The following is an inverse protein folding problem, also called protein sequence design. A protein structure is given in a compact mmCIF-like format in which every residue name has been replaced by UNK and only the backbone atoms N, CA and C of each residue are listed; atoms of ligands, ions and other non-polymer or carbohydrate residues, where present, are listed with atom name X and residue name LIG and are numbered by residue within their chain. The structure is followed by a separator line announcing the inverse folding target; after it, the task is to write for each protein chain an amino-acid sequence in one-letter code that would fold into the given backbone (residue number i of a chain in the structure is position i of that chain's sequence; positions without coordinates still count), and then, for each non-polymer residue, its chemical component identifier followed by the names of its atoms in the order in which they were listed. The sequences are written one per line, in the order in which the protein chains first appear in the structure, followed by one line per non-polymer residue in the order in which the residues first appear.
data_IF_040617303317
#
_entry.id   IF_040617303317
#
_cell.length_a   1.000
_cell.length_b   1.000
_cell.length_c   1.000
_cell.angle_alpha   90.00
_cell.angle_beta   90.00
_cell.angle_gamma   90.00
#
_symmetry.space_group_name_H-M   'P 1'
#
loop_
_entity.id
_entity.type
_entity.pdbx_description
1 polymer ?
#
# COMPACT_ATOMS: atom_id res chain seq x y z
N UNK A 1 -18.57 -14.06 8.04
CA UNK A 1 -17.77 -12.47 8.16
C UNK A 1 -17.31 -12.78 7.05
N UNK A 2 -17.36 -11.85 6.68
CA UNK A 2 -16.58 -10.80 5.30
C UNK A 2 -14.85 -10.95 5.66
N UNK A 3 -14.14 -11.30 5.11
CA UNK A 3 -12.69 -11.32 4.69
C UNK A 3 -12.16 -9.77 4.92
N UNK A 4 -10.92 -9.66 5.43
CA UNK A 4 -10.23 -8.26 4.91
C UNK A 4 -10.01 -8.14 3.86
N UNK A 5 -9.83 -8.89 3.28
CA UNK A 5 -9.67 -8.93 1.56
C UNK A 5 -11.31 -8.40 0.76
N UNK A 6 -11.85 -9.13 1.09
CA UNK A 6 -13.49 -8.60 0.48
C UNK A 6 -14.27 -7.07 0.82
N UNK A 7 -13.43 -6.97 2.08
CA UNK A 7 -13.85 -5.74 2.87
C UNK A 7 -13.01 -4.60 1.93
N UNK A 8 -11.69 -4.58 1.87
CA UNK A 8 -10.95 -3.95 1.21
C UNK A 8 -11.31 -3.65 -0.77
N UNK A 9 -12.11 -5.07 -1.05
CA UNK A 9 -12.28 -5.03 -2.55
C UNK A 9 -13.33 -3.97 -2.70
N UNK A 10 -14.17 -3.77 -1.36
CA UNK A 10 -15.64 -2.80 -1.85
C UNK A 10 -15.27 -1.83 -1.34
N UNK A 11 -14.09 -1.42 -0.63
CA UNK A 11 -13.76 0.00 -0.57
C UNK A 11 -13.00 0.57 -1.15
N UNK A 12 -12.11 -0.28 -2.18
CA UNK A 12 -11.95 0.03 -3.17
C UNK A 12 -12.76 0.56 -4.61
N UNK A 13 -13.83 -0.62 -4.65
CA UNK A 13 -14.58 -0.50 -5.53
C UNK A 13 -15.86 1.08 -5.39
N UNK A 14 -16.05 1.27 -4.07
CA UNK A 14 -16.74 2.70 -3.80
C UNK A 14 -15.92 4.12 -3.66
N UNK A 15 -14.63 4.05 -3.49
CA UNK A 15 -13.74 4.90 -2.74
C UNK A 15 -12.58 5.42 -3.73
N UNK A 16 -12.06 4.19 -4.24
CA UNK A 16 -10.84 4.56 -5.34
C UNK A 16 -11.11 4.64 -6.91
N UNK A 17 -12.00 3.97 -7.38
CA UNK A 17 -12.18 3.68 -8.65
C UNK A 17 -13.22 4.71 -9.07
N UNK A 18 -12.79 5.58 -10.25
CA UNK A 18 -12.89 6.62 -11.04
C UNK A 18 -13.60 6.13 -12.61
N UNK A 19 -14.47 6.06 -12.92
CA UNK A 19 -15.18 5.75 -14.45
C UNK A 19 -14.94 7.55 -15.05
N UNK A 20 -14.29 6.41 -16.64
CA UNK A 20 -14.60 8.20 -17.23
C UNK A 20 -13.47 8.10 -18.72
N UNK A 21 -13.24 9.10 -19.31
CA UNK A 21 -12.22 9.42 -20.07
C UNK A 21 -10.71 10.09 -19.79
N UNK A 22 -9.92 8.99 -19.31
CA UNK A 22 -8.53 9.42 -19.07
C UNK A 22 -7.61 9.27 -19.58
N UNK A 23 -6.63 10.35 -19.66
CA UNK A 23 -5.18 9.88 -20.76
C UNK A 23 -3.81 9.95 -19.79
N UNK A 24 -3.51 8.46 -19.94
CA UNK A 24 -2.24 8.25 -19.18
C UNK A 24 -1.56 9.01 -19.69
N UNK A 25 -0.05 9.10 -18.51
CA UNK A 25 1.17 10.10 -18.80
C UNK A 25 1.68 9.30 -19.60
N UNK A 26 1.60 7.57 -20.36
CA UNK A 26 2.29 7.42 -21.67
C UNK A 26 1.52 7.73 -22.69
N UNK A 27 0.60 8.55 -22.33
CA UNK A 27 -0.20 8.97 -23.96
C UNK A 27 -1.48 7.47 -24.19
N UNK A 28 -1.68 6.82 -23.76
CA UNK A 28 -2.72 5.77 -23.87
C UNK A 28 -3.86 6.19 -22.57
N UNK A 29 -4.94 6.03 -23.52
CA UNK A 29 -6.45 6.35 -23.05
C UNK A 29 -6.88 5.18 -22.31
N UNK A 30 -7.24 5.20 -20.68
CA UNK A 30 -8.15 4.39 -20.01
C UNK A 30 -9.36 5.01 -19.85
N UNK A 31 -10.31 3.79 -19.70
CA UNK A 31 -11.51 3.98 -19.13
C UNK A 31 -12.03 4.03 -17.92
N UNK A 32 -10.89 4.11 -16.84
CA UNK A 32 -11.22 4.04 -15.67
C UNK A 32 -9.85 4.34 -15.31
N UNK A 33 -9.84 4.66 -13.91
CA UNK A 33 -8.93 5.31 -13.35
C UNK A 33 -8.92 4.48 -11.63
N UNK A 34 -7.60 4.21 -10.89
CA UNK A 34 -7.79 4.03 -9.41
C UNK A 34 -6.74 4.64 -8.44
N UNK A 35 -7.39 5.25 -7.49
CA UNK A 35 -6.75 6.04 -6.70
C UNK A 35 -6.48 5.51 -5.53
N UNK A 36 -5.26 4.38 -5.25
CA UNK A 36 -5.35 4.08 -3.80
C UNK A 36 -4.98 4.73 -2.52
N UNK A 37 -4.28 6.13 -2.64
CA UNK A 37 -4.31 7.27 -1.81
C UNK A 37 -5.18 7.53 -1.21
N UNK A 38 -6.54 6.92 -1.94
CA UNK A 38 -8.16 7.56 -1.22
C UNK A 38 -8.16 6.49 -0.27
N UNK A 39 -7.39 4.86 -0.12
CA UNK A 39 -7.38 4.49 0.91
C UNK A 39 -6.27 4.09 1.96
N UNK A 40 -5.21 4.61 1.24
CA UNK A 40 -3.97 3.98 2.26
C UNK A 40 -3.50 4.81 3.29
N UNK A 41 -4.40 6.12 3.35
CA UNK A 41 -4.70 7.03 4.55
C UNK A 41 -6.00 7.20 4.97
N UNK A 42 -6.72 6.38 4.71
CA UNK A 42 -7.92 6.30 5.35
C UNK A 42 -8.13 4.85 6.50
N UNK A 43 -8.89 5.70 7.43
CA UNK A 43 -8.54 4.66 8.88
C UNK A 43 -9.50 3.25 8.72
N UNK A 44 -10.60 3.37 7.64
CA UNK A 44 -10.78 1.93 7.59
C UNK A 44 -10.12 0.96 6.73
N UNK A 45 -9.44 1.82 5.97
CA UNK A 45 -8.87 0.41 4.47
C UNK A 45 -7.54 0.42 5.50
N UNK A 46 -6.32 1.17 5.85
CA UNK A 46 -5.35 0.79 6.43
C UNK A 46 -5.55 0.18 6.77
N UNK A 47 -5.87 -0.66 7.87
CA UNK A 47 -5.76 -1.82 8.89
C UNK A 47 -5.95 -3.51 7.77
N UNK A 48 -6.69 -2.64 6.80
CA UNK A 48 -7.26 -3.63 5.61
C UNK A 48 -5.99 -4.35 4.74
N UNK A 49 -5.94 -3.31 4.53
CA UNK A 49 -4.40 -3.02 3.89
C UNK A 49 -3.26 -4.07 4.24
N UNK A 50 -3.13 -3.55 5.47
CA UNK A 50 -2.10 -4.01 6.08
C UNK A 50 -2.53 -5.38 6.25
N UNK A 51 -3.60 -6.33 6.32
CA UNK A 51 -3.75 -7.28 7.18
C UNK A 51 -3.77 -8.15 5.33
N UNK A 52 -4.19 -7.46 4.19
CA UNK A 52 -4.25 -7.96 3.11
C UNK A 52 -2.93 -8.73 2.34
N UNK A 53 -2.07 -7.25 2.78
CA UNK A 53 -0.31 -7.55 2.46
C UNK A 53 0.39 -8.60 2.88
N UNK A 54 0.09 -8.76 4.60
CA UNK A 54 0.45 -9.42 5.66
C UNK A 54 0.21 -10.88 4.75
N UNK A 55 -1.45 -11.32 4.53
CA UNK A 55 -1.03 -12.80 3.87
C UNK A 55 -0.70 -12.75 2.70
N UNK A 56 -0.33 -11.95 2.39
CA UNK A 56 0.83 -11.84 1.24
C UNK A 56 2.19 -12.64 0.98
N UNK A 57 2.69 -11.70 2.31
CA UNK A 57 4.08 -12.50 2.27
C UNK A 57 4.17 -12.95 3.56
N UNK A 58 3.17 -13.90 4.41
CA UNK A 58 3.26 -15.18 5.55
C UNK A 58 4.21 -15.92 4.70
N UNK A 59 3.97 -16.13 3.28
CA UNK A 59 4.19 -17.21 2.94
C UNK A 59 5.96 -17.52 2.51
N UNK A 60 6.65 -15.88 2.83
CA UNK A 60 8.19 -15.79 2.05
C UNK A 60 9.00 -15.48 3.27
N UNK A 61 9.54 -16.81 3.34
CA UNK A 61 10.59 -16.67 4.56
C UNK A 61 11.87 -15.47 4.72
N UNK A 62 12.22 -15.31 5.80
CA UNK A 62 13.34 -14.18 5.81
C UNK A 62 12.64 -13.04 6.06
N UNK A 63 11.61 -12.30 5.67
CA UNK A 63 11.26 -10.98 5.94
C UNK A 63 11.67 -10.64 6.86
N UNK A 64 12.63 -9.69 7.03
CA UNK A 64 12.75 -8.85 8.22
C UNK A 64 12.37 -7.02 7.39
N UNK A 65 11.76 -7.01 6.42
CA UNK A 65 11.65 -4.99 6.42
C UNK A 65 10.58 -4.92 5.27
N UNK A 66 9.71 -3.99 5.09
CA UNK A 66 9.15 -3.79 4.23
C UNK A 66 9.22 -2.67 3.61
N UNK A 67 9.13 -2.29 2.69
CA UNK A 67 8.80 -0.76 1.71
C UNK A 67 8.99 -0.19 0.49
N UNK A 68 9.01 0.45 0.16
CA UNK A 68 8.86 0.92 -1.62
C UNK A 68 9.02 2.35 -1.64
N UNK A 69 8.79 3.02 -2.49
CA UNK A 69 8.95 4.03 -3.63
C UNK A 69 8.25 5.16 -2.64
N UNK A 70 9.37 6.39 -1.76
CA UNK A 70 7.93 7.04 -1.40
C UNK A 70 7.25 8.11 -2.51
N UNK A 71 6.21 8.58 -2.03
CA UNK A 71 5.35 8.89 -0.83
C UNK A 71 4.27 7.31 -1.08
N UNK A 72 3.74 6.86 -2.12
CA UNK A 72 2.93 6.12 -1.97
C UNK A 72 2.98 4.51 -1.28
N UNK A 73 4.28 4.58 -1.27
CA UNK A 73 4.17 2.96 -0.40
C UNK A 73 4.64 3.11 1.05
N UNK A 74 4.41 4.72 1.40
CA UNK A 74 5.11 4.88 3.37
C UNK A 74 3.71 4.34 3.56
N UNK A 75 2.32 4.50 3.72
CA UNK A 75 1.51 4.29 4.15
C UNK A 75 1.44 3.00 4.32
N UNK A 76 1.44 2.09 2.84
CA UNK A 76 1.36 0.94 2.82
C UNK A 76 2.24 0.03 3.74
N UNK A 77 3.46 0.62 3.85
CA UNK A 77 4.60 -0.32 4.81
C UNK A 77 4.48 0.18 6.01
N UNK A 78 3.67 1.43 6.47
CA UNK A 78 3.48 1.29 7.87
C UNK A 78 2.49 0.39 8.19
N UNK A 79 1.41 0.33 7.18
CA UNK A 79 0.17 -0.47 7.75
C UNK A 79 0.63 -2.02 7.86
N UNK A 80 1.46 -2.12 7.36
CA UNK A 80 2.01 -3.81 7.38
C UNK A 80 3.05 -3.69 8.66
N UNK A 81 3.54 -2.91 9.02
CA UNK A 81 4.03 -2.67 10.35
C UNK A 81 3.02 -3.12 11.62
N UNK A 82 2.16 -2.07 11.31
CA UNK A 82 1.13 -2.06 12.41
C UNK A 82 0.40 -3.12 12.73
N UNK A 83 0.20 -3.74 11.73
CA UNK A 83 -0.93 -4.91 11.47
C UNK A 83 0.30 -6.25 11.94
N UNK A 84 1.06 -6.25 11.75
CA UNK A 84 2.19 -7.10 11.68
C UNK A 84 2.34 -7.71 13.51
N UNK A 85 2.45 -6.26 14.03
CA UNK A 85 2.40 -7.04 15.50
C UNK A 85 1.54 -7.33 15.87
N UNK A 86 -0.04 -7.64 15.54
CA UNK A 86 -0.82 -7.63 16.29
C UNK A 86 -1.09 -9.72 15.83
N UNK A 87 -0.15 -10.09 14.29
CA UNK A 87 0.33 -11.58 14.11
C UNK A 87 1.28 -11.71 14.85
N UNK A 88 1.46 -11.29 15.82
CA UNK A 88 2.99 -11.70 16.18
C UNK A 88 3.99 -11.20 15.55
N UNK A 89 4.15 -10.49 13.94
CA UNK A 89 5.24 -10.45 13.63
C UNK A 89 6.15 -9.23 13.90
N UNK A 90 7.65 -9.55 13.11
CA UNK A 90 8.37 -7.93 13.82
C UNK A 90 9.18 -7.31 12.57
N UNK A 91 8.17 -6.83 11.68
CA UNK A 91 8.59 -5.80 10.62
C UNK A 91 8.96 -4.54 10.63
N UNK A 92 10.13 -3.84 10.54
CA UNK A 92 10.33 -2.74 10.19
C UNK A 92 10.04 -2.00 8.81
N UNK A 93 10.11 -0.76 8.77
CA UNK A 93 9.38 -0.35 7.41
C UNK A 93 10.59 0.55 7.41
N UNK A 94 10.53 0.68 5.76
CA UNK A 94 12.04 1.30 5.20
C UNK A 94 11.47 2.63 4.12
N UNK A 95 12.17 3.70 3.75
CA UNK A 95 11.22 4.09 2.77
C UNK A 95 12.36 4.08 1.33
N UNK A 96 12.22 4.02 0.25
CA UNK A 96 12.65 4.23 -0.97
C UNK A 96 12.94 5.81 -1.88
N UNK A 97 13.72 6.62 -1.49
CA UNK A 97 14.06 8.08 -2.07
C UNK A 97 13.80 7.44 -3.54
N UNK A 98 12.79 8.88 -3.90
CA UNK A 98 13.28 8.81 -5.44
C UNK A 98 14.58 9.49 -6.09
N UNK A 99 15.17 10.09 -5.45
CA UNK A 99 16.43 10.59 -5.34
C UNK A 99 17.07 10.65 -4.37
N UNK A 100 18.33 9.97 -4.42
CA UNK A 100 19.17 10.19 -3.35
C UNK A 100 19.72 11.69 -2.59
N UNK A 101 20.08 11.39 -1.78
CA UNK A 101 20.37 12.60 -0.62
C UNK A 101 21.28 13.13 -1.32
N UNK A 102 21.35 14.54 -1.44
CA UNK A 102 22.92 15.45 -1.91
C UNK A 102 23.96 14.99 -1.01
N UNK A 103 23.92 14.89 0.24
CA UNK A 103 24.86 14.81 1.38
C UNK A 103 24.02 13.75 2.19
N UNK A 104 24.70 12.93 3.32
CA UNK A 104 24.60 12.16 4.17
C UNK A 104 24.46 10.46 3.26
N UNK A 105 23.89 9.57 4.33
CA UNK A 105 23.53 8.10 3.81
C UNK A 105 22.52 7.81 2.37
N UNK A 106 22.15 8.86 1.35
CA UNK A 106 21.71 9.02 0.38
C UNK A 106 20.21 7.92 0.85
N UNK A 107 19.71 8.05 2.01
CA UNK A 107 18.61 7.60 2.01
C UNK A 107 17.25 8.60 2.76
#
# INVERSE_FOLDING_TARGET
MTSAREQLIELIKSDAVFHGDFTLTSGKKASYYVDMRKLSLDHRAAPLIGQVMLDLIDDIDGVVAVGGLTMGADPIASAILHQGIARGKAYDAFVVRKEPKDHGRGR
#
